data_IF_046545173029
#
_entry.id   IF_046545173029
#
_cell.length_a   1.000
_cell.length_b   1.000
_cell.length_c   1.000
_cell.angle_alpha   90.00
_cell.angle_beta   90.00
_cell.angle_gamma   90.00
#
_symmetry.space_group_name_H-M   'P 1'
#
loop_
_entity.id
_entity.type
_entity.pdbx_description
1 polymer ?
#
# COMPACT_ATOMS: atom_id res chain seq x y z
N UNK A 1 19.23 -9.30 -14.19
CA UNK A 1 18.41 -9.36 -14.25
C UNK A 1 17.87 -8.34 -14.12
N UNK A 2 18.51 -8.01 -14.25
CA UNK A 2 17.66 -7.55 -14.24
C UNK A 2 16.74 -6.95 -14.71
N UNK A 3 17.17 -7.24 -15.40
CA UNK A 3 15.64 -6.95 -16.34
C UNK A 3 15.14 -7.24 -15.60
N UNK A 4 15.09 -7.67 -16.48
CA UNK A 4 13.62 -8.00 -15.78
C UNK A 4 13.30 -7.40 -15.27
N UNK A 5 13.79 -6.40 -14.87
CA UNK A 5 12.84 -5.27 -14.15
C UNK A 5 12.17 -5.25 -14.67
N UNK A 6 11.66 -4.67 -15.88
CA UNK A 6 10.55 -3.49 -15.79
C UNK A 6 9.45 -4.07 -15.94
N UNK A 7 9.40 -5.48 -16.34
CA UNK A 7 8.38 -6.51 -16.45
C UNK A 7 7.59 -6.45 -14.96
N UNK A 8 8.79 -6.79 -14.22
CA UNK A 8 8.61 -7.21 -12.54
C UNK A 8 8.32 -5.60 -11.82
N UNK A 9 7.61 -4.50 -12.43
CA UNK A 9 7.37 -3.29 -11.76
C UNK A 9 6.89 -3.25 -10.39
N UNK A 10 6.40 -4.51 -10.56
CA UNK A 10 6.06 -5.09 -8.79
C UNK A 10 6.61 -6.07 -7.94
N UNK A 11 6.59 -6.98 -7.69
CA UNK A 11 7.45 -7.82 -6.99
C UNK A 11 8.37 -7.32 -6.63
N UNK A 12 9.74 -8.00 -6.78
CA UNK A 12 10.93 -8.08 -6.00
C UNK A 12 11.48 -6.73 -6.64
N UNK A 13 11.12 -6.40 -7.72
CA UNK A 13 11.79 -4.86 -7.55
C UNK A 13 10.96 -3.79 -6.43
N UNK A 14 10.36 -3.78 -6.17
CA UNK A 14 10.09 -2.87 -5.51
C UNK A 14 11.01 -2.70 -3.80
N UNK A 15 11.00 -4.13 -3.65
CA UNK A 15 12.30 -4.56 -2.44
C UNK A 15 13.51 -3.61 -2.49
N UNK A 16 13.88 -3.85 -3.70
CA UNK A 16 14.91 -3.48 -4.28
C UNK A 16 15.34 -1.93 -4.04
N UNK A 17 13.77 -1.42 -4.43
CA UNK A 17 14.00 0.23 -4.45
C UNK A 17 14.18 0.89 -2.94
N UNK A 18 13.91 -0.16 -1.85
CA UNK A 18 13.85 0.58 -0.45
C UNK A 18 14.79 0.93 -0.19
N UNK A 19 16.10 0.67 -0.88
CA UNK A 19 16.96 1.17 -0.32
C UNK A 19 18.13 2.30 -0.82
N UNK A 20 17.13 3.08 -1.75
CA UNK A 20 17.39 4.45 -2.78
C UNK A 20 16.31 5.51 -2.02
N UNK A 21 15.02 5.15 -1.36
CA UNK A 21 14.37 6.14 -0.82
C UNK A 21 14.04 5.91 0.15
N UNK A 22 13.47 6.48 0.94
CA UNK A 22 13.57 6.73 3.13
C UNK A 22 11.66 6.32 3.07
N UNK A 23 11.82 5.94 4.54
CA UNK A 23 9.79 6.24 5.00
C UNK A 23 10.00 8.27 5.40
N UNK A 24 11.18 8.67 5.32
CA UNK A 24 10.74 9.97 5.30
C UNK A 24 10.07 11.06 4.25
N UNK A 25 10.39 10.41 2.83
CA UNK A 25 10.01 10.83 1.31
C UNK A 25 8.51 10.38 1.95
N UNK A 26 8.40 9.12 2.33
CA UNK A 26 6.98 7.97 2.14
C UNK A 26 6.13 9.14 2.85
N UNK A 27 6.87 9.63 3.93
CA UNK A 27 5.26 10.69 4.35
C UNK A 27 5.19 11.69 3.71
N UNK A 28 5.78 12.43 2.68
CA UNK A 28 5.67 13.11 2.00
C UNK A 28 4.52 12.43 0.55
N UNK A 29 4.97 11.73 -0.04
CA UNK A 29 3.79 10.81 -0.52
C UNK A 29 2.62 10.77 -0.39
N UNK A 30 2.56 9.99 1.16
CA UNK A 30 1.46 9.63 1.78
C UNK A 30 0.57 10.95 2.18
N UNK A 31 0.95 12.14 1.74
CA UNK A 31 -0.51 13.50 1.85
C UNK A 31 -1.38 13.00 0.62
N UNK A 32 -1.43 12.23 -0.34
CA UNK A 32 -1.99 12.05 -1.26
C UNK A 32 -3.02 11.01 -0.65
N UNK A 33 -2.93 10.56 0.43
CA UNK A 33 -3.67 9.27 0.69
C UNK A 33 -4.17 9.43 2.04
N UNK A 34 -4.04 10.94 2.80
CA UNK A 34 -4.16 11.39 3.81
C UNK A 34 -5.36 11.99 4.13
N UNK A 35 -5.69 12.34 2.74
CA UNK A 35 -7.15 13.02 2.84
C UNK A 35 -8.24 11.82 2.77
N UNK A 36 -7.94 10.56 2.77
CA UNK A 36 -8.90 9.74 2.39
C UNK A 36 -8.53 8.37 4.21
N UNK A 37 -7.56 8.50 4.31
CA UNK A 37 -6.72 7.43 5.19
C UNK A 37 -6.33 7.95 6.25
N UNK A 38 -6.27 7.42 7.53
CA UNK A 38 -5.66 7.78 8.59
C UNK A 38 -4.28 7.13 8.47
N UNK A 39 -3.25 6.67 9.07
CA UNK A 39 -2.35 5.99 9.35
C UNK A 39 -1.63 5.97 10.89
N UNK A 40 -2.59 7.00 11.64
CA UNK A 40 -1.50 7.17 13.09
C UNK A 40 -2.54 5.71 13.76
N UNK A 41 -1.83 5.12 14.99
CA UNK A 41 -2.15 3.91 15.97
C UNK A 41 -3.58 4.72 16.07
N UNK A 42 -4.54 3.90 16.29
CA UNK A 42 -5.92 4.27 16.93
C UNK A 42 -6.71 5.24 15.67
N UNK A 43 -6.15 5.47 15.03
CA UNK A 43 -7.01 6.23 14.17
C UNK A 43 -7.95 6.11 13.55
N UNK A 44 -8.89 6.58 13.15
CA UNK A 44 -10.25 6.08 12.75
C UNK A 44 -10.30 6.06 10.91
N UNK A 45 -11.83 5.01 10.66
CA UNK A 45 -11.66 5.47 9.20
C UNK A 45 -12.22 6.28 8.92
N UNK A 46 -11.87 6.23 7.63
CA UNK A 46 -12.26 8.04 6.55
C UNK A 46 -13.38 7.23 5.73
N UNK A 47 -12.87 8.27 4.40
CA UNK A 47 -13.58 7.71 3.18
C UNK A 47 -12.86 6.37 3.08
N UNK A 48 -11.58 5.95 3.13
CA UNK A 48 -10.72 4.99 3.40
C UNK A 48 -10.70 4.65 4.78
N UNK A 49 -10.45 3.19 4.58
CA UNK A 49 -9.86 2.39 6.22
C UNK A 49 -8.70 2.88 6.84
N UNK A 50 -8.45 2.80 7.86
CA UNK A 50 -7.78 3.16 8.91
C UNK A 50 -6.39 2.24 8.47
N UNK A 51 -4.94 2.53 8.01
CA UNK A 51 -4.58 2.51 8.02
C UNK A 51 -3.12 1.69 8.51
N UNK A 52 -3.24 2.25 9.96
CA UNK A 52 -2.05 1.82 10.88
C UNK A 52 -1.82 0.08 10.96
N UNK A 53 -1.14 -0.42 10.41
CA UNK A 53 -0.66 -1.86 10.80
C UNK A 53 -1.34 -2.87 9.20
N UNK A 54 -1.29 -1.94 8.32
CA UNK A 54 -2.14 -2.10 6.84
C UNK A 54 -0.78 -3.29 6.47
N UNK A 55 0.12 -3.25 5.82
CA UNK A 55 1.57 -4.14 6.07
C UNK A 55 1.41 -5.38 6.70
N UNK A 56 1.09 -6.42 5.88
CA UNK A 56 0.91 -7.96 6.51
C UNK A 56 -0.72 -8.48 7.21
N UNK A 57 -1.65 -6.87 6.73
CA UNK A 57 -3.11 -7.53 6.89
C UNK A 57 -3.61 -7.61 5.86
N UNK A 58 -4.77 -9.03 6.12
CA UNK A 58 -5.29 -9.24 5.11
C UNK A 58 -6.64 -7.46 4.34
N UNK A 59 -6.66 -8.01 3.32
CA UNK A 59 -7.06 -7.04 2.67
C UNK A 59 -8.76 -7.45 2.92
N UNK A 60 -9.55 -6.06 3.46
CA UNK A 60 -10.58 -6.03 3.82
C UNK A 60 -11.19 -6.18 4.78
N UNK A 61 -9.97 -6.23 6.15
CA UNK A 61 -10.05 -7.21 7.49
C UNK A 61 -10.59 -6.54 8.85
N UNK A 62 -10.82 -4.95 8.39
CA UNK A 62 -11.31 -3.81 9.32
C UNK A 62 -12.79 -4.11 9.66
N UNK A 63 -13.30 -4.95 10.29
CA UNK A 63 -14.76 -4.65 10.50
C UNK A 63 -15.34 -3.38 10.29
N UNK A 64 -14.91 -2.07 10.96
CA UNK A 64 -15.84 -1.44 11.03
C UNK A 64 -15.74 -0.72 9.76
N UNK A 65 -15.55 -1.01 8.38
CA UNK A 65 -15.21 -0.37 7.47
C UNK A 65 -16.28 -1.28 6.45
N UNK A 66 -16.79 -0.22 5.70
CA UNK A 66 -17.62 -0.96 4.79
C UNK A 66 -16.92 -0.77 3.35
N UNK A 67 -16.34 -1.84 3.00
CA UNK A 67 -15.56 -2.16 1.92
C UNK A 67 -16.50 -2.21 0.50
N UNK A 68 -16.00 -2.30 -0.20
CA UNK A 68 -16.26 -2.76 -2.11
C UNK A 68 -16.59 -4.44 -1.88
N UNK A 69 -17.35 -4.70 -2.66
CA UNK A 69 -17.32 -6.26 -2.66
C UNK A 69 -16.33 -6.72 -3.18
N UNK A 70 -15.12 -6.22 -3.69
CA UNK A 70 -13.77 -6.54 -4.36
C UNK A 70 -13.30 -6.57 -3.70
N UNK A 71 -13.23 -5.64 -2.32
CA UNK A 71 -12.03 -5.62 -1.84
C UNK A 71 -12.20 -6.52 -0.46
N UNK A 72 -13.28 -6.72 -0.24
CA UNK A 72 -14.14 -7.74 0.90
C UNK A 72 -13.64 -9.45 0.46
N UNK A 73 -13.61 -9.77 -0.91
CA UNK A 73 -13.65 -11.22 -1.40
C UNK A 73 -12.24 -11.10 -2.05
N UNK A 74 -11.33 -10.22 -2.31
CA UNK A 74 -9.73 -10.02 -2.24
C UNK A 74 -8.68 -11.52 -2.28
N UNK A 75 -8.86 -11.22 -0.87
CA UNK A 75 -8.51 -12.62 -0.04
C UNK A 75 -7.22 -12.71 0.26
N UNK A 76 -6.18 -11.78 -0.54
CA UNK A 76 -4.78 -11.35 0.11
C UNK A 76 -4.38 -10.72 1.30
N UNK A 77 -3.11 -10.87 1.45
CA UNK A 77 -2.74 -10.07 2.90
C UNK A 77 -1.56 -8.51 2.14
N UNK A 78 -1.62 -7.91 2.50
CA UNK A 78 -1.20 -6.80 2.09
C UNK A 78 0.62 -7.03 2.10
N UNK A 79 1.25 -7.84 1.42
CA UNK A 79 2.32 -8.49 1.12
C UNK A 79 3.14 -6.46 0.52
N UNK A 80 4.71 -6.28 0.53
CA UNK A 80 5.07 -5.36 -0.31
C UNK A 80 4.49 -5.78 -1.68
N UNK A 81 4.47 -6.66 -2.28
CA UNK A 81 4.21 -6.98 -3.49
C UNK A 81 3.08 -6.85 -4.16
N UNK A 82 1.92 -6.92 -2.76
CA UNK A 82 0.27 -6.85 -3.27
C UNK A 82 0.12 -5.18 -3.25
N UNK A 83 0.45 -4.46 -2.26
CA UNK A 83 0.12 -3.42 -1.85
C UNK A 83 0.96 -2.60 -3.06
N UNK A 84 2.47 -2.36 -3.52
CA UNK A 84 2.71 -1.81 -4.79
C UNK A 84 1.65 -2.33 -6.03
N UNK A 85 1.31 -3.23 -6.24
CA UNK A 85 0.53 -3.59 -7.47
C UNK A 85 -0.71 -3.00 -7.22
N UNK A 86 -0.91 -2.84 -6.52
CA UNK A 86 -2.70 -2.25 -5.98
C UNK A 86 -2.50 -0.66 -6.18
N UNK A 87 -1.15 -0.03 -5.61
CA UNK A 87 -0.50 1.38 -5.66
C UNK A 87 -0.35 1.39 -7.19
N UNK A 88 -0.04 0.54 -7.95
CA UNK A 88 0.40 0.89 -9.54
C UNK A 88 -0.88 1.74 -10.04
N UNK A 89 -1.90 0.93 -9.79
CA UNK A 89 -3.16 1.23 -10.54
C UNK A 89 -4.41 0.50 -9.53
N UNK A 90 -4.80 0.97 -8.68
CA UNK A 90 -5.97 0.37 -7.74
C UNK A 90 -7.23 -0.31 -8.25
N UNK A 91 -7.87 -0.03 -9.46
CA UNK A 91 -8.92 -0.42 -10.11
C UNK A 91 -8.71 -1.33 -10.90
N UNK A 92 -7.49 -1.56 -11.40
CA UNK A 92 -6.95 -2.20 -12.39
C UNK A 92 -6.35 -3.72 -11.66
N UNK A 93 -5.82 -3.38 -10.18
CA UNK A 93 -5.32 -4.49 -9.35
C UNK A 93 -6.61 -5.17 -8.74
N UNK A 94 -7.51 -4.38 -8.30
CA UNK A 94 -8.88 -5.04 -7.46
C UNK A 94 -9.92 -4.01 -8.46
N UNK A 95 -10.27 -4.64 -9.43
CA UNK A 95 -11.75 -4.41 -10.53
C UNK A 95 -12.79 -4.07 -9.29
N UNK A 96 -13.52 -3.17 -8.95
CA UNK A 96 -14.61 -2.80 -8.23
C UNK A 96 -14.43 -2.24 -7.23
N UNK A 97 -12.96 -1.94 -6.48
CA UNK A 97 -12.56 -1.13 -5.83
C UNK A 97 -12.92 0.15 -5.30
N UNK A 98 -13.80 0.83 -4.35
CA UNK A 98 -14.59 1.63 -3.92
C UNK A 98 -13.35 3.03 -3.98
N UNK A 99 -12.49 2.52 -4.17
CA UNK A 99 -10.96 3.53 -3.92
C UNK A 99 -10.72 4.31 -5.42
N UNK A 100 -11.06 5.47 -4.89
CA UNK A 100 -11.08 6.51 -6.63
C UNK A 100 -9.53 7.01 -7.12
N UNK A 101 -8.29 6.40 -6.03
CA UNK A 101 -7.28 7.12 -6.30
C UNK A 101 -6.41 6.74 -7.65
N UNK A 102 -6.15 7.54 -8.64
CA UNK A 102 -5.37 7.38 -10.05
C UNK A 102 -4.44 5.71 -9.57
N UNK A 103 -3.58 6.15 -9.01
CA UNK A 103 -2.50 5.29 -8.65
C UNK A 103 -0.93 6.07 -8.62
N UNK A 104 0.28 5.20 -8.15
CA UNK A 104 0.80 6.07 -8.03
C UNK A 104 2.37 5.46 -9.09
N UNK A 105 2.85 6.44 -10.45
CA UNK A 105 3.00 5.46 -11.48
C UNK A 105 4.58 5.88 -11.20
N UNK A 106 5.39 6.38 -10.15
CA UNK A 106 7.10 6.31 -9.97
C UNK A 106 7.22 5.07 -9.02
N UNK A 107 7.93 4.26 -9.25
CA UNK A 107 8.28 3.10 -8.54
C UNK A 107 9.10 3.96 -7.38
N UNK A 108 9.82 4.68 -7.40
CA UNK A 108 10.32 4.97 -6.09
C UNK A 108 9.24 5.86 -4.90
N UNK A 109 8.11 6.87 -5.28
CA UNK A 109 6.94 6.86 -4.87
C UNK A 109 6.34 6.01 -4.15
N UNK A 110 6.32 4.85 -4.66
CA UNK A 110 5.63 3.46 -4.44
C UNK A 110 6.07 2.99 -2.97
N UNK A 111 7.69 2.62 -3.72
CA UNK A 111 8.78 2.09 -2.24
C UNK A 111 8.74 3.21 -1.47
N UNK A 112 9.02 4.28 -1.51
CA UNK A 112 8.91 5.49 0.00
C UNK A 112 7.58 5.08 0.59
N UNK A 113 6.50 5.70 -0.12
CA UNK A 113 5.30 5.06 0.84
C UNK A 113 4.99 3.89 1.66
N UNK A 114 5.53 2.64 0.63
CA UNK A 114 5.55 1.30 1.46
C UNK A 114 6.20 1.65 2.69
N UNK A 115 7.28 2.07 2.42
CA UNK A 115 8.52 1.89 3.73
C UNK A 115 7.65 3.01 5.53
N UNK A 116 7.22 4.00 4.82
CA UNK A 116 6.64 4.74 5.46
C UNK A 116 5.30 3.96 6.31
N UNK A 117 4.25 3.20 5.84
CA UNK A 117 3.51 2.41 5.90
C UNK A 117 3.94 1.79 6.80
N UNK A 118 5.28 1.05 6.44
CA UNK A 118 5.83 -0.57 7.39
C UNK A 118 6.10 -0.20 8.73
N UNK A 119 6.52 1.27 8.78
CA UNK A 119 6.82 1.85 10.03
C UNK A 119 5.83 2.43 10.99
N UNK A 120 4.35 2.24 9.84
CA UNK A 120 3.24 2.57 11.10
C UNK A 120 2.24 1.37 11.30
N UNK A 121 2.87 0.34 12.44
CA UNK A 121 2.40 -0.76 12.98
C UNK A 121 3.16 -0.98 13.57
N UNK A 122 2.45 -1.93 14.74
CA UNK A 122 3.44 -2.80 15.77
C UNK A 122 4.24 -3.95 15.36
N UNK A 123 4.25 -4.31 13.99
CA UNK A 123 5.34 -5.61 13.69
C UNK A 123 5.21 -5.37 12.08
N UNK A 124 6.49 -4.14 12.07
CA UNK A 124 6.63 -3.75 11.00
C UNK A 124 7.61 -5.37 10.03
N UNK A 125 7.04 -5.49 8.66
CA UNK A 125 7.53 -6.96 8.42
C UNK A 125 8.91 -6.73 8.11
N UNK A 126 9.77 -7.63 7.57
CA UNK A 126 11.01 -7.43 7.06
C UNK A 126 11.26 -6.72 5.89
N UNK A 127 12.08 -6.37 5.38
CA UNK A 127 12.95 -5.64 4.43
C UNK A 127 13.51 -6.13 3.46
N UNK A 128 12.78 -7.60 3.27
CA UNK A 128 13.94 -8.66 2.44
C UNK A 128 12.87 -9.72 1.69
#
# INVERSE_FOLDING_TARGET
TVETSSENAGSGNIIALFASTSATDGAKVFKKCAACHSITQGGSNKIGPALWGVLGRQAGSISEYKYSKAMATHGKSWSFEEINNFLIKPKDWIKGTKMSFVGLKNPKDRAAVILYMNENTDNPLPLQ
#
